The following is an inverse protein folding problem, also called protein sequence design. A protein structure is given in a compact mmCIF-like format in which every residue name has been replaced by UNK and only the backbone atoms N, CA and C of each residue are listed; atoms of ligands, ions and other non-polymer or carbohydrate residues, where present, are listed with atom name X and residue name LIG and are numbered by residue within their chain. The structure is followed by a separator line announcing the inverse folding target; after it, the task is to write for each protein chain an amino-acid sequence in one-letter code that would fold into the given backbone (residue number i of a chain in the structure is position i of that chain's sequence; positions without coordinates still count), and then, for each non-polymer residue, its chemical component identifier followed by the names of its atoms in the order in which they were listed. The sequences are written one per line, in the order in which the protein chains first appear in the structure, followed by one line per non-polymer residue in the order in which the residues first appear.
data_IF_701784523247
#
_entry.id   IF_701784523247
#
_cell.length_a   1.000
_cell.length_b   1.000
_cell.length_c   1.000
_cell.angle_alpha   90.00
_cell.angle_beta   90.00
_cell.angle_gamma   90.00
#
_symmetry.space_group_name_H-M   'P 1'
#
loop_
_entity.id
_entity.type
_entity.pdbx_description
1 polymer ?
#
# COMPACT_ATOMS: atom_id res chain seq x y z
N UNK A 1 -17.76 13.85 -17.29
CA UNK A 1 -16.88 14.56 -17.60
C UNK A 1 -16.35 15.03 -16.33
N UNK A 2 -16.77 16.01 -15.67
CA UNK A 2 -15.88 16.58 -14.41
C UNK A 2 -15.47 15.66 -13.56
N UNK A 3 -16.11 14.39 -13.16
CA UNK A 3 -15.65 13.35 -12.01
C UNK A 3 -14.95 12.24 -12.99
N UNK A 4 -14.42 12.00 -13.96
CA UNK A 4 -13.85 11.21 -14.62
C UNK A 4 -12.98 11.49 -14.79
N UNK A 5 -12.70 13.46 -14.96
CA UNK A 5 -11.76 13.79 -15.17
C UNK A 5 -10.24 14.02 -14.24
N UNK A 6 -11.48 14.53 -12.40
CA UNK A 6 -10.80 14.28 -11.10
C UNK A 6 -10.45 12.28 -10.95
N UNK A 7 -11.23 11.92 -11.25
CA UNK A 7 -10.37 10.44 -11.11
C UNK A 7 -9.17 10.29 -11.66
N UNK A 8 -9.33 10.34 -12.77
CA UNK A 8 -7.81 10.31 -13.76
C UNK A 8 -6.59 11.00 -13.25
N UNK A 9 -6.94 11.64 -12.13
CA UNK A 9 -5.94 12.81 -12.19
C UNK A 9 -5.55 12.39 -10.87
N UNK A 10 -6.02 12.17 -9.56
CA UNK A 10 -5.96 10.84 -9.04
C UNK A 10 -5.05 9.87 -9.29
N UNK A 11 -5.63 9.30 -9.73
CA UNK A 11 -4.47 7.88 -11.09
C UNK A 11 -3.44 8.18 -10.75
N UNK A 12 -3.66 9.27 -11.70
CA UNK A 12 -1.93 9.98 -12.07
C UNK A 12 -1.41 10.90 -11.33
N UNK A 13 -1.83 11.05 -10.09
CA UNK A 13 -0.95 11.47 -8.91
C UNK A 13 -0.19 10.17 -7.90
N UNK A 14 -1.29 8.82 -7.69
CA UNK A 14 -0.93 8.01 -7.27
C UNK A 14 0.40 7.15 -8.30
N UNK A 15 0.30 6.86 -9.18
CA UNK A 15 1.17 6.44 -10.20
C UNK A 15 2.52 7.44 -9.93
N UNK A 16 2.34 8.57 -9.93
CA UNK A 16 3.64 9.23 -9.52
C UNK A 16 4.46 9.36 -8.46
N UNK A 17 3.37 9.17 -7.22
CA UNK A 17 3.68 8.37 -5.66
C UNK A 17 4.72 7.41 -6.09
N UNK A 18 4.29 6.24 -6.80
CA UNK A 18 4.87 4.94 -6.63
C UNK A 18 5.89 5.25 -7.19
N UNK A 19 5.69 5.56 -8.17
CA UNK A 19 7.40 6.11 -9.05
C UNK A 19 8.35 6.42 -8.18
N UNK A 20 8.16 7.70 -7.12
CA UNK A 20 9.26 8.70 -6.72
C UNK A 20 9.03 7.58 -5.08
N UNK A 21 8.28 6.61 -4.78
CA UNK A 21 8.79 5.54 -3.58
C UNK A 21 9.82 4.40 -4.16
N UNK A 22 9.69 4.34 -5.81
CA UNK A 22 10.46 3.29 -6.16
C UNK A 22 12.33 4.02 -5.89
N UNK A 23 12.16 5.27 -6.93
CA UNK A 23 13.25 6.47 -6.59
C UNK A 23 14.02 6.02 -5.07
N UNK A 24 13.24 6.11 -4.37
CA UNK A 24 13.69 6.52 -3.04
C UNK A 24 14.08 5.28 -2.62
N UNK A 25 13.64 4.20 -2.25
CA UNK A 25 13.93 2.89 -2.07
C UNK A 25 15.25 2.25 -3.13
N UNK A 26 15.20 2.75 -4.05
CA UNK A 26 16.54 2.78 -4.66
C UNK A 26 17.94 2.81 -3.86
N UNK A 27 17.71 4.57 -3.84
CA UNK A 27 18.76 5.45 -3.29
C UNK A 27 18.99 4.86 -1.56
N UNK A 28 18.09 4.54 -0.53
CA UNK A 28 18.45 3.59 0.63
C UNK A 28 19.12 2.53 0.20
N UNK A 29 18.36 2.06 -0.63
CA UNK A 29 19.52 0.51 -0.94
C UNK A 29 20.85 0.85 -1.12
N UNK A 30 20.95 1.76 -2.02
CA UNK A 30 22.27 2.46 -2.42
C UNK A 30 23.32 3.16 -1.73
N UNK A 31 22.74 3.58 -0.60
CA UNK A 31 23.07 4.18 0.79
C UNK A 31 23.61 2.75 1.55
N UNK A 32 22.82 1.77 1.83
CA UNK A 32 23.26 0.64 2.66
C UNK A 32 24.24 -0.11 2.11
N UNK A 33 24.43 -0.32 0.86
CA UNK A 33 25.74 -0.70 0.37
C UNK A 33 26.50 0.51 0.56
N UNK A 34 26.52 1.84 0.49
CA UNK A 34 28.51 2.48 0.84
C UNK A 34 28.43 2.43 2.03
N UNK A 35 27.50 2.38 3.54
CA UNK A 35 27.81 1.88 4.62
C UNK A 35 28.65 0.59 4.53
N UNK A 36 28.12 -0.47 3.97
CA UNK A 36 28.73 -2.14 3.82
C UNK A 36 30.24 -1.31 3.28
N UNK A 37 30.40 -0.73 2.51
CA UNK A 37 31.94 -0.26 2.26
C UNK A 37 32.81 0.25 2.57
N UNK A 38 32.11 1.34 3.32
CA UNK A 38 32.89 2.11 4.16
C UNK A 38 33.49 1.09 5.60
N UNK A 39 33.18 -0.11 5.78
CA UNK A 39 33.36 -0.78 7.06
C UNK A 39 34.36 -1.68 6.25
N UNK A 40 34.28 -1.87 5.44
CA UNK A 40 35.49 -3.14 4.57
C UNK A 40 36.78 -2.39 4.18
N UNK A 41 36.71 -1.04 4.04
CA UNK A 41 37.54 0.25 2.98
C UNK A 41 38.65 0.18 4.63
N UNK A 42 39.90 -0.32 4.11
CA UNK A 42 41.02 0.02 5.15
C UNK A 42 41.78 1.51 4.86
N UNK A 43 41.40 2.01 3.20
CA UNK A 43 42.19 3.06 3.06
C UNK A 43 41.05 4.15 2.91
N UNK A 44 41.90 4.97 4.54
CA UNK A 44 41.02 6.43 4.72
C UNK A 44 40.66 7.54 3.79
N UNK A 45 41.62 7.58 2.56
CA UNK A 45 41.22 8.84 1.83
C UNK A 45 40.03 7.63 0.83
N UNK A 46 39.78 6.52 0.72
CA UNK A 46 38.62 6.00 -0.19
C UNK A 46 37.89 5.98 0.79
N UNK A 47 37.58 5.84 1.79
CA UNK A 47 36.48 6.47 3.06
C UNK A 47 35.98 6.97 3.29
N UNK A 48 37.25 8.21 3.30
CA UNK A 48 36.62 9.73 3.55
C UNK A 48 35.34 10.18 1.84
N UNK A 49 35.93 9.81 0.50
CA UNK A 49 35.05 9.34 -0.37
C UNK A 49 33.93 8.81 -0.30
N UNK A 50 33.61 7.55 0.29
CA UNK A 50 32.92 6.96 0.08
C UNK A 50 31.63 7.85 0.71
N UNK A 51 31.84 8.28 2.43
CA UNK A 51 31.31 8.87 3.14
C UNK A 51 30.47 10.12 2.34
N UNK A 52 30.97 10.79 1.85
CA UNK A 52 30.82 11.90 0.92
C UNK A 52 29.65 11.84 0.21
N UNK A 53 29.68 10.37 -0.54
CA UNK A 53 28.87 10.11 -1.67
C UNK A 53 27.85 9.75 -0.59
N UNK A 54 27.82 8.82 0.91
CA UNK A 54 26.79 8.19 1.34
C UNK A 54 25.59 10.03 1.70
N UNK A 55 26.46 11.08 2.21
CA UNK A 55 25.71 12.86 2.46
C UNK A 55 25.09 12.76 1.41
N UNK A 56 25.58 12.34 0.21
CA UNK A 56 25.36 13.38 -0.87
C UNK A 56 23.77 12.40 -1.59
N UNK A 57 24.18 11.00 -1.32
CA UNK A 57 22.57 10.49 -1.64
C UNK A 57 21.59 10.84 -0.37
N UNK A 58 21.77 10.86 0.31
CA UNK A 58 21.19 10.82 1.98
C UNK A 58 20.19 12.45 1.64
N UNK A 59 20.88 13.40 1.08
CA UNK A 59 20.44 14.85 1.20
C UNK A 59 19.36 14.51 -0.31
N UNK A 60 19.61 13.62 -1.34
CA UNK A 60 18.80 13.28 -2.83
C UNK A 60 17.54 12.67 -1.77
N UNK A 61 17.79 11.30 -1.05
CA UNK A 61 16.62 11.20 -0.28
C UNK A 61 15.71 11.99 0.12
N UNK A 62 16.25 12.88 0.88
CA UNK A 62 15.68 13.99 1.91
C UNK A 62 14.37 14.97 0.82
N UNK A 63 14.99 14.89 -0.40
CA UNK A 63 14.36 15.38 -1.82
C UNK A 63 13.03 15.36 -2.16
N UNK A 64 13.97 13.40 -2.33
CA UNK A 64 12.13 12.66 -2.74
C UNK A 64 11.55 12.23 -1.83
N UNK A 65 11.84 12.39 -0.58
CA UNK A 65 10.81 12.09 0.58
C UNK A 65 9.98 13.20 0.51
N UNK A 66 10.43 15.00 0.46
CA UNK A 66 9.33 16.15 0.29
C UNK A 66 8.93 16.42 -0.83
N UNK A 67 9.18 15.56 -1.91
CA UNK A 67 8.17 15.46 -3.12
C UNK A 67 7.09 14.42 -2.69
N UNK A 68 7.53 13.66 -2.32
CA UNK A 68 6.39 12.23 -1.80
C UNK A 68 4.92 12.95 -1.20
N UNK A 69 5.23 13.79 -0.47
CA UNK A 69 4.89 14.38 0.59
C UNK A 69 3.73 15.39 0.29
N UNK A 70 4.12 16.28 -0.92
CA UNK A 70 3.62 17.16 -1.11
C UNK A 70 2.34 16.50 -2.49
N UNK A 71 3.19 15.49 -3.20
CA UNK A 71 2.12 14.43 -3.95
C UNK A 71 0.76 13.85 -3.17
N UNK A 72 1.19 13.45 -1.61
CA UNK A 72 0.18 12.64 -1.00
C UNK A 72 -0.67 14.07 -0.91
N UNK A 73 -0.07 15.17 0.09
CA UNK A 73 -1.41 16.72 0.30
C UNK A 73 -1.79 17.16 -0.95
N UNK A 74 -1.76 16.43 -2.27
CA UNK A 74 -2.22 16.81 -3.49
C UNK A 74 -3.54 16.10 -4.04
N UNK A 75 -3.23 14.63 -3.58
CA UNK A 75 -4.08 13.74 -3.75
C UNK A 75 -5.16 13.74 -2.88
N UNK A 76 -5.19 14.04 -1.29
CA UNK A 76 -5.64 14.15 -0.73
C UNK A 76 -6.63 15.45 -1.23
N UNK A 77 -6.36 16.51 -1.77
CA UNK A 77 -7.21 18.06 -1.88
C UNK A 77 -7.93 17.12 -3.34
N UNK A 78 -7.42 16.67 -4.21
CA UNK A 78 -8.15 15.87 -4.91
C UNK A 78 -9.36 14.91 -4.78
N UNK A 79 -9.22 14.30 -3.65
CA UNK A 79 -9.86 13.22 -3.04
C UNK A 79 -11.40 13.65 -2.34
N UNK A 80 -10.91 15.32 -1.62
CA UNK A 80 -11.85 16.17 -1.27
C UNK A 80 -12.23 16.90 -2.42
N UNK A 81 -11.98 17.12 -3.18
CA UNK A 81 -12.75 17.78 -4.74
C UNK A 81 -13.47 16.60 -5.35
N UNK A 82 -13.40 15.54 -5.42
CA UNK A 82 -14.28 14.48 -5.85
C UNK A 82 -15.45 14.51 -5.27
N UNK A 83 -15.33 14.28 -3.67
CA UNK A 83 -16.29 13.80 -2.95
C UNK A 83 -17.61 14.95 -3.37
N UNK A 84 -16.85 16.49 -2.78
CA UNK A 84 -17.84 17.58 -2.96
C UNK A 84 -18.51 18.23 -4.46
N UNK A 85 -18.04 17.33 -5.44
CA UNK A 85 -18.72 17.15 -6.59
C UNK A 85 -19.10 15.85 -6.85
N UNK A 86 -19.42 15.22 -6.33
CA UNK A 86 -20.86 13.61 -5.76
C UNK A 86 -21.99 14.13 -5.09
N UNK A 87 -21.40 14.78 -4.10
CA UNK A 87 -22.31 15.53 -3.32
C UNK A 87 -23.25 16.52 -4.19
N UNK A 88 -22.87 17.44 -5.07
CA UNK A 88 -23.20 18.31 -5.39
C UNK A 88 -24.35 17.46 -6.60
N UNK A 89 -23.45 16.56 -7.37
CA UNK A 89 -24.89 15.83 -8.20
C UNK A 89 -26.02 14.86 -7.78
N UNK A 90 -25.58 15.00 -6.53
CA UNK A 90 -27.18 13.71 -6.01
C UNK A 90 -27.94 14.91 -5.43
N UNK A 91 -27.36 15.94 -5.10
CA UNK A 91 -27.94 17.08 -4.49
C UNK A 91 -29.15 17.69 -5.92
N UNK A 92 -28.51 18.02 -7.07
CA UNK A 92 -28.75 18.17 -8.45
C UNK A 92 -29.73 17.11 -9.09
N UNK A 93 -29.66 15.73 -8.40
CA UNK A 93 -30.46 14.81 -8.54
C UNK A 93 -31.68 14.54 -7.91
N UNK A 94 -32.02 14.86 -6.56
CA UNK A 94 -32.84 14.96 -5.67
C UNK A 94 -33.74 16.08 -6.07
N UNK A 95 -32.74 17.12 -6.42
CA UNK A 95 -33.79 18.64 -7.12
C UNK A 95 -34.87 18.14 -7.81
N UNK A 96 -34.26 18.01 -8.95
CA UNK A 96 -34.76 16.76 -10.20
C UNK A 96 -35.97 16.14 -10.16
N UNK A 97 -35.94 15.38 -9.12
CA UNK A 97 -36.75 14.30 -8.48
C UNK A 97 -38.15 14.97 -7.86
N UNK A 98 -37.47 16.25 -7.00
CA UNK A 98 -38.61 16.54 -5.91
C UNK A 98 -39.27 17.78 -6.95
N UNK A 99 -39.16 18.13 -8.12
CA UNK A 99 -39.50 18.72 -9.55
C UNK A 99 -40.45 17.90 -10.21
N UNK A 100 -40.13 17.20 -10.13
CA UNK A 100 -41.15 15.91 -10.85
C UNK A 100 -42.14 15.43 -10.41
N UNK A 101 -41.89 15.49 -9.28
CA UNK A 101 -42.99 14.76 -8.59
C UNK A 101 -44.21 16.27 -8.30
N UNK A 102 -43.98 17.04 -8.30
CA UNK A 102 -44.86 18.25 -7.85
C UNK A 102 -45.30 18.70 -9.07
N UNK A 103 -45.15 18.00 -10.66
CA UNK A 103 -45.71 18.62 -11.45
C UNK A 103 -46.91 17.42 -11.70
N UNK A 104 -46.80 16.04 -11.29
CA UNK A 104 -47.64 14.84 -10.99
C UNK A 104 -48.98 15.24 -9.96
N UNK A 105 -48.62 16.63 -9.37
CA UNK A 105 -49.34 16.03 -8.06
C UNK A 105 -50.84 16.98 -8.52
N UNK A 106 -50.56 17.86 -9.84
CA UNK A 106 -51.86 18.38 -10.60
C UNK A 106 -52.51 17.93 -11.59
N UNK A 107 -52.25 16.42 -11.65
CA UNK A 107 -52.75 15.49 -12.66
C UNK A 107 -53.74 14.60 -11.72
N UNK A 108 -54.67 14.76 -11.30
CA UNK A 108 -55.81 13.85 -10.49
C UNK A 108 -56.33 13.45 -11.71
N UNK A 109 -56.32 12.36 -12.00
CA UNK A 109 -57.78 11.30 -12.63
C UNK A 109 -56.62 10.48 -13.83
N UNK A 110 -55.68 10.62 -14.03
CA UNK A 110 -55.35 9.40 -15.33
C UNK A 110 -54.33 8.34 -14.77
N UNK A 111 -54.88 7.22 -14.79
CA UNK A 111 -54.08 5.96 -14.17
C UNK A 111 -52.63 5.60 -15.15
N UNK A 112 -51.84 6.10 -13.98
CA UNK A 112 -50.49 6.03 -14.41
C UNK A 112 -49.48 4.53 -14.64
N UNK A 113 -49.73 4.20 -15.70
CA UNK A 113 -48.91 3.22 -16.20
C UNK A 113 -47.35 3.30 -16.43
N UNK A 114 -46.72 3.06 -15.26
CA UNK A 114 -45.21 3.16 -15.22
C UNK A 114 -44.16 2.62 -16.32
N UNK A 115 -44.82 1.37 -16.80
CA UNK A 115 -44.66 0.95 -17.76
C UNK A 115 -44.04 1.60 -19.19
N UNK A 116 -44.86 2.68 -19.47
CA UNK A 116 -45.03 3.71 -20.48
C UNK A 116 -43.68 4.67 -20.43
N UNK A 117 -42.52 5.19 -19.01
CA UNK A 117 -42.16 5.97 -18.49
C UNK A 117 -40.94 5.56 -18.67
N UNK A 118 -40.30 4.52 -18.15
CA UNK A 118 -39.19 4.78 -17.97
C UNK A 118 -38.44 3.35 -18.96
N UNK A 119 -37.70 3.78 -19.78
CA UNK A 119 -36.63 3.35 -20.72
C UNK A 119 -36.24 1.76 -20.25
N UNK A 120 -36.26 0.92 -20.88
CA UNK A 120 -35.37 -0.50 -20.40
C UNK A 120 -34.44 0.05 -19.73
N UNK A 121 -33.14 1.09 -20.73
CA UNK A 121 -32.29 1.40 -20.18
C UNK A 121 -32.08 2.46 -18.77
N UNK A 122 -33.15 3.00 -18.51
CA UNK A 122 -32.96 3.85 -17.26
C UNK A 122 -33.42 2.89 -16.23
N UNK A 123 -34.15 1.88 -16.30
CA UNK A 123 -34.29 0.65 -15.14
C UNK A 123 -33.12 -0.16 -14.90
N UNK A 124 -32.61 -0.31 -15.79
CA UNK A 124 -31.27 -1.28 -16.06
C UNK A 124 -29.69 -0.19 -15.77
N UNK A 125 -30.17 0.91 -15.61
CA UNK A 125 -29.12 1.55 -14.59
C UNK A 125 -29.42 1.76 -13.59
N UNK A 126 -30.85 1.75 -13.13
CA UNK A 126 -31.07 2.24 -11.77
C UNK A 126 -30.93 0.07 -10.80
N UNK A 127 -30.99 -0.67 -11.78
CA UNK A 127 -30.60 -1.62 -11.04
C UNK A 127 -29.44 -1.97 -10.89
N UNK A 128 -28.85 -1.29 -11.65
CA UNK A 128 -27.22 -2.00 -11.77
C UNK A 128 -26.61 -0.97 -11.08
N UNK A 129 -26.66 0.32 -10.81
CA UNK A 129 -26.08 1.36 -9.34
C UNK A 129 -26.59 1.14 -7.64
N UNK A 130 -27.53 -0.05 -7.54
CA UNK A 130 -27.73 -0.76 -6.19
C UNK A 130 -27.35 -2.53 -5.86
N UNK A 131 -27.06 -2.93 -7.23
CA UNK A 131 -26.09 -3.92 -7.11
C UNK A 131 -24.78 -3.72 -6.53
N UNK A 132 -24.18 -3.04 -7.43
CA UNK A 132 -23.02 -2.09 -7.95
C UNK A 132 -22.20 -1.44 -6.18
N UNK A 133 -22.96 -0.64 -5.79
CA UNK A 133 -22.95 -0.21 -4.61
C UNK A 133 -23.08 -1.39 -2.85
N UNK A 134 -23.46 -2.14 -3.52
CA UNK A 134 -23.54 -3.25 -2.33
C UNK A 134 -22.32 -4.45 -2.43
N UNK A 135 -21.92 -4.40 -3.95
CA UNK A 135 -20.58 -5.08 -3.82
C UNK A 135 -19.50 -4.55 -3.83
N UNK A 136 -19.06 -3.01 -4.10
CA UNK A 136 -18.37 -2.35 -3.80
C UNK A 136 -17.89 -2.12 -1.91
N UNK A 137 -19.14 -1.60 -1.59
CA UNK A 137 -18.86 -1.66 -0.23
C UNK A 137 -18.57 -2.55 0.47
N UNK A 138 -18.65 -4.03 0.29
CA UNK A 138 -17.82 -5.21 0.91
C UNK A 138 -16.45 -5.53 0.29
N UNK A 139 -16.35 -4.70 -0.71
CA UNK A 139 -14.94 -4.78 -0.96
C UNK A 139 -13.72 -4.04 -0.66
N UNK A 140 -14.44 -2.72 0.37
CA UNK A 140 -13.63 -1.65 0.75
C UNK A 140 -14.59 -1.88 2.15
N UNK A 141 -15.41 -2.03 2.58
CA UNK A 141 -15.24 -2.30 4.12
C UNK A 141 -15.50 -3.78 4.44
N UNK A 142 -14.51 -4.48 4.22
CA UNK A 142 -13.91 -5.89 4.77
C UNK A 142 -13.60 -5.13 6.47
N UNK A 143 -14.31 -5.56 7.15
CA UNK A 143 -13.47 -5.29 8.84
C UNK A 143 -12.87 -6.50 8.52
N UNK A 144 -10.93 -5.81 8.72
CA UNK A 144 -9.89 -6.68 9.17
C UNK A 144 -9.95 -7.76 10.56
N UNK A 145 -10.63 -8.70 9.92
CA UNK A 145 -10.21 -9.99 10.84
C UNK A 145 -9.03 -10.41 10.31
N UNK A 146 -7.87 -9.79 11.37
CA UNK A 146 -6.55 -10.43 11.48
C UNK A 146 -6.34 -11.96 10.57
N UNK A 147 -4.86 -11.41 10.23
CA UNK A 147 -4.01 -12.96 9.92
C UNK A 147 -3.56 -14.22 9.39
N UNK A 148 -4.09 -13.41 7.57
CA UNK A 148 -3.52 -14.15 7.29
C UNK A 148 -2.12 -13.62 6.45
N UNK A 149 -0.98 -14.14 6.51
CA UNK A 149 -0.11 -14.16 5.63
C UNK A 149 -0.09 -14.43 4.09
N UNK A 150 -0.39 -13.89 3.45
CA UNK A 150 0.01 -14.48 2.13
C UNK A 150 0.68 -13.72 1.44
N UNK A 151 2.19 -14.11 1.32
CA UNK A 151 2.87 -13.52 0.35
C UNK A 151 2.80 -13.84 -1.42
N UNK A 152 2.90 -12.68 -1.82
CA UNK A 152 3.06 -13.11 -3.18
C UNK A 152 4.64 -12.57 -3.56
N UNK A 153 5.27 -13.59 -3.42
CA UNK A 153 6.44 -13.40 -4.30
C UNK A 153 6.64 -13.58 -5.63
N UNK A 154 6.53 -11.85 -6.15
CA UNK A 154 6.38 -11.86 -7.77
C UNK A 154 7.43 -11.64 -8.50
N UNK A 155 8.32 -12.60 -8.18
CA UNK A 155 9.89 -12.07 -9.10
C UNK A 155 9.75 -11.97 -10.24
N UNK A 156 9.64 -9.99 -10.71
CA UNK A 156 9.71 -9.59 -11.88
C UNK A 156 11.54 -9.50 -11.81
N UNK A 157 11.62 -10.58 -12.38
CA UNK A 157 13.22 -10.39 -12.97
C UNK A 157 13.40 -8.77 -14.16
N UNK A 158 14.04 -8.23 -14.11
CA UNK A 158 14.60 -6.94 -14.76
C UNK A 158 15.39 -7.93 -16.24
N UNK A 159 14.40 -7.91 -17.55
CA UNK A 159 15.01 -8.21 -18.62
C UNK A 159 16.44 -7.03 -19.06
N UNK A 160 17.33 -7.59 -18.46
CA UNK A 160 18.28 -7.01 -18.69
C UNK A 160 18.79 -6.88 -20.68
N UNK A 161 18.61 -5.98 -21.43
CA UNK A 161 18.89 -6.47 -22.73
C UNK A 161 20.55 -5.92 -22.88
N UNK A 162 21.38 -7.48 -22.98
CA UNK A 162 22.53 -7.51 -23.46
C UNK A 162 22.64 -7.73 -24.82
N UNK A 163 23.56 -6.33 -25.17
CA UNK A 163 23.65 -6.60 -26.46
C UNK A 163 24.42 -7.84 -27.02
N UNK A 164 23.39 -8.47 -28.42
CA UNK A 164 23.97 -9.55 -29.26
C UNK A 164 25.44 -9.34 -29.48
N UNK A 165 26.27 -10.15 -29.15
CA UNK A 165 27.46 -10.59 -30.15
C UNK A 165 27.64 -11.35 -30.50
N UNK A 166 26.79 -11.73 -31.88
CA UNK A 166 26.45 -12.95 -32.48
C UNK A 166 28.11 -14.50 -32.09
N UNK A 167 27.38 -15.25 -31.90
CA UNK A 167 28.59 -16.34 -32.26
C UNK A 167 27.29 -17.75 -32.73
N UNK A 168 27.69 -18.65 -33.12
CA UNK A 168 27.07 -19.57 -34.14
C UNK A 168 26.76 -20.80 -33.21
N UNK A 169 25.27 -21.66 -34.04
CA UNK A 169 24.68 -22.85 -33.35
C UNK A 169 25.78 -23.58 -33.40
N UNK A 170 26.68 -24.05 -32.41
CA UNK A 170 27.03 -25.47 -32.21
C UNK A 170 26.25 -26.73 -31.63
N UNK A 171 25.80 -27.43 -32.56
CA UNK A 171 24.77 -28.86 -32.64
C UNK A 171 25.72 -29.89 -31.55
N UNK A 172 25.59 -29.57 -30.45
CA UNK A 172 26.08 -31.23 -29.62
C UNK A 172 24.93 -32.11 -28.92
N UNK A 173 23.71 -32.02 -29.45
CA UNK A 173 22.63 -32.98 -29.02
C UNK A 173 23.01 -34.41 -29.63
N UNK A 174 24.04 -34.81 -28.56
CA UNK A 174 23.82 -36.52 -29.01
C UNK A 174 24.90 -37.55 -27.90
N UNK A 175 24.69 -37.44 -26.10
CA UNK A 175 24.87 -38.68 -25.78
C UNK A 175 24.46 -38.29 -23.98
N UNK A 176 23.38 -38.76 -24.05
CA UNK A 176 22.33 -38.98 -22.44
C UNK A 176 22.75 -40.34 -22.03
N UNK A 177 23.80 -41.01 -20.94
CA UNK A 177 23.07 -42.44 -20.79
C UNK A 177 22.17 -42.50 -20.22
N UNK A 178 21.45 -44.43 -19.95
CA UNK A 178 20.17 -43.65 -19.52
C UNK A 178 20.02 -44.01 -18.28
N UNK A 179 18.92 -43.19 -17.39
CA UNK A 179 18.88 -42.16 -16.26
C UNK A 179 18.23 -43.84 -15.29
N UNK A 180 19.30 -44.40 -14.31
CA UNK A 180 18.87 -45.10 -13.51
C UNK A 180 17.41 -44.98 -12.60
N UNK A 181 16.02 -45.44 -12.87
CA UNK A 181 15.22 -45.17 -12.16
C UNK A 181 14.98 -45.50 -10.40
N UNK A 182 16.03 -45.28 -9.65
CA UNK A 182 15.79 -45.61 -8.51
C UNK A 182 14.41 -45.35 -7.81
N UNK A 183 14.21 -46.55 -7.30
CA UNK A 183 12.86 -47.11 -6.73
C UNK A 183 13.01 -46.15 -5.40
N UNK A 184 11.48 -45.36 -4.92
CA UNK A 184 11.72 -44.50 -3.72
C UNK A 184 11.92 -45.52 -2.22
N UNK A 185 12.82 -45.30 -1.95
CA UNK A 185 12.72 -46.23 -0.24
C UNK A 185 11.23 -45.39 0.90
N UNK A 186 10.23 -46.02 0.82
CA UNK A 186 9.17 -46.17 1.81
C UNK A 186 10.07 -45.01 3.11
N UNK A 187 9.38 -43.59 3.22
CA UNK A 187 9.87 -42.61 4.28
C UNK A 187 9.48 -43.12 5.32
N UNK A 188 10.23 -43.01 6.62
CA UNK A 188 9.33 -43.75 7.72
C UNK A 188 8.32 -42.50 8.34
N UNK A 189 7.27 -43.07 8.63
CA UNK A 189 6.20 -42.28 9.31
C UNK A 189 6.60 -41.76 10.71
N UNK A 190 6.79 -40.44 11.05
CA UNK A 190 7.05 -39.68 12.33
C UNK A 190 5.77 -40.12 13.34
N UNK A 191 6.82 -40.53 14.75
CA UNK A 191 5.41 -40.51 15.47
C UNK A 191 5.43 -39.46 16.06
N UNK A 192 4.09 -39.00 16.23
CA UNK A 192 3.39 -37.68 17.03
C UNK A 192 4.01 -37.55 18.19
N UNK A 193 5.36 -36.62 18.29
CA UNK A 193 5.57 -36.56 19.68
C UNK A 193 4.79 -35.67 20.54
N UNK A 194 4.93 -36.11 21.68
CA UNK A 194 3.85 -35.09 22.87
C UNK A 194 4.04 -33.61 23.22
N UNK A 195 3.30 -32.81 22.15
CA UNK A 195 3.35 -31.04 22.67
C UNK A 195 3.27 -31.02 24.28
N UNK A 196 4.04 -30.53 24.15
CA UNK A 196 4.41 -30.07 25.79
C UNK A 196 3.00 -28.74 26.00
N UNK A 197 2.55 -29.27 27.03
CA UNK A 197 1.52 -27.71 27.37
C UNK A 197 2.13 -26.69 27.44
N UNK A 198 2.07 -25.53 27.35
CA UNK A 198 2.87 -23.99 27.07
C UNK A 198 2.49 -23.63 28.98
N UNK A 199 3.11 -23.27 29.64
CA UNK A 199 3.29 -23.09 31.37
C UNK A 199 2.58 -21.54 30.98
N UNK A 200 1.81 -21.43 31.30
CA UNK A 200 1.09 -19.74 31.69
C UNK A 200 2.54 -18.71 31.81
N UNK A 201 2.79 -18.01 30.88
CA UNK A 201 3.69 -17.31 30.93
C UNK A 201 3.33 -15.95 31.68
N UNK A 202 4.00 -15.45 33.13
CA UNK A 202 3.33 -14.05 33.56
C UNK A 202 2.92 -13.34 32.62
N UNK A 203 2.07 -12.47 32.44
CA UNK A 203 1.68 -11.20 32.22
C UNK A 203 2.90 -9.88 32.62
N UNK A 204 3.21 -9.60 31.61
CA UNK A 204 4.41 -8.24 32.09
C UNK A 204 3.41 -6.90 32.73
N UNK A 205 3.53 -6.59 34.16
CA UNK A 205 2.97 -5.81 34.52
C UNK A 205 3.29 -4.50 33.74
N UNK A 206 2.28 -4.01 33.12
CA UNK A 206 2.14 -2.46 32.21
C UNK A 206 3.07 -1.55 33.09
N UNK A 207 4.11 -0.99 32.58
CA UNK A 207 5.15 0.15 33.22
C UNK A 207 4.80 1.49 32.79
N UNK A 208 4.25 1.79 33.83
CA UNK A 208 3.88 3.40 33.18
C UNK A 208 4.12 3.89 32.78
N UNK A 209 3.57 4.29 31.68
CA UNK A 209 4.18 5.41 30.78
C UNK A 209 4.30 6.46 30.74
N UNK A 210 6.01 7.07 31.20
CA UNK A 210 6.63 8.28 31.07
C UNK A 210 5.18 8.89 31.23
N UNK A 211 5.03 10.41 31.80
CA UNK A 211 3.97 11.53 31.48
C UNK A 211 4.87 12.24 30.78
N UNK A 212 5.58 11.97 29.82
CA UNK A 212 6.39 13.01 28.89
C UNK A 212 5.83 13.29 27.54
N UNK A 213 5.08 12.22 27.35
CA UNK A 213 4.64 12.26 26.26
C UNK A 213 2.87 12.94 25.97
N UNK A 214 2.36 12.77 27.18
CA UNK A 214 1.41 13.56 27.51
C UNK A 214 1.57 15.26 27.00
N UNK A 215 2.92 15.79 27.99
CA UNK A 215 3.28 17.04 27.95
C UNK A 215 3.64 17.54 26.64
N UNK A 216 4.28 16.52 25.46
CA UNK A 216 4.41 16.83 24.20
C UNK A 216 3.49 16.82 23.36
N UNK A 217 2.18 16.26 23.47
CA UNK A 217 1.26 16.32 23.07
C UNK A 217 0.65 17.34 22.82
N UNK A 218 0.40 18.16 24.12
CA UNK A 218 -0.49 19.26 24.22
C UNK A 218 0.20 20.97 24.07
N UNK A 219 1.40 20.63 23.36
CA UNK A 219 2.18 21.43 23.07
C UNK A 219 1.91 22.40 21.22
N UNK A 220 1.58 22.70 20.53
CA UNK A 220 1.81 23.64 19.20
C UNK A 220 2.82 23.08 18.85
N UNK A 221 2.45 23.40 17.18
CA UNK A 221 3.36 22.43 16.57
C UNK A 221 4.80 22.82 16.07
N UNK A 222 4.47 24.39 16.31
CA UNK A 222 5.79 25.41 16.35
C UNK A 222 6.48 25.07 17.45
N UNK A 223 6.63 24.71 18.43
CA UNK A 223 7.20 24.70 19.90
C UNK A 223 7.84 23.39 19.82
N UNK A 224 7.54 22.47 19.24
CA UNK A 224 8.03 21.28 18.92
C UNK A 224 9.49 21.49 18.54
N UNK A 225 10.63 20.65 19.69
CA UNK A 225 11.86 21.14 19.07
C UNK A 225 12.55 19.60 18.15
N UNK A 226 13.35 19.51 17.86
CA UNK A 226 13.47 17.83 16.63
C UNK A 226 14.25 17.11 17.75
N UNK A 227 14.35 17.13 19.42
CA UNK A 227 14.59 16.07 19.96
C UNK A 227 13.18 15.59 20.58
N UNK A 228 11.95 16.56 20.78
CA UNK A 228 10.74 16.47 20.59
C UNK A 228 10.60 15.15 19.92
N UNK A 229 10.38 15.33 18.70
CA UNK A 229 10.40 14.70 17.30
C UNK A 229 11.16 13.57 17.28
N UNK A 230 12.20 13.01 18.38
CA UNK A 230 12.58 11.76 17.91
C UNK A 230 12.42 11.44 18.88
N UNK A 231 11.65 11.50 20.30
CA UNK A 231 11.10 10.92 21.29
C UNK A 231 9.78 10.26 21.35
N UNK A 232 8.91 10.85 20.05
CA UNK A 232 7.76 10.98 19.66
C UNK A 232 8.11 9.10 18.08
N UNK A 233 8.97 9.68 17.69
CA UNK A 233 9.11 8.81 16.90
C UNK A 233 9.89 7.35 17.28
N UNK A 234 10.43 7.66 18.48
CA UNK A 234 10.91 6.60 19.24
C UNK A 234 10.17 5.25 20.09
N UNK A 235 9.26 6.33 20.33
CA UNK A 235 7.74 5.91 20.69
C UNK A 235 6.73 5.15 20.19
N UNK A 236 6.58 5.81 18.65
CA UNK A 236 5.99 5.01 17.49
C UNK A 236 6.47 4.30 17.26
N UNK A 237 7.71 3.89 17.24
CA UNK A 237 8.95 3.00 16.85
C UNK A 237 8.47 1.23 17.98
N UNK A 238 8.13 1.64 19.22
CA UNK A 238 8.50 0.91 20.29
C UNK A 238 6.85 0.54 20.17
N UNK A 239 6.06 1.17 19.84
CA UNK A 239 4.26 0.26 19.64
C UNK A 239 3.96 -0.50 18.75
N UNK A 240 4.79 -0.14 17.60
CA UNK A 240 4.94 -1.35 16.13
C UNK A 240 5.65 -2.55 16.62
N UNK A 241 6.14 -3.25 17.64
CA UNK A 241 6.75 -4.28 18.16
C UNK A 241 5.76 -5.11 18.42
N UNK A 242 5.31 -6.25 17.51
CA UNK A 242 4.58 -7.07 17.61
C UNK A 242 5.14 -7.48 18.87
N UNK A 243 4.21 -7.71 20.28
CA UNK A 243 4.44 -8.22 21.18
C UNK A 243 4.65 -10.10 20.84
N UNK A 244 5.94 -10.40 20.05
CA UNK A 244 5.44 -12.00 19.27
C UNK A 244 7.11 -11.94 19.24
N UNK A 245 8.07 -12.05 20.46
CA UNK A 245 8.95 -12.88 21.13
C UNK A 245 9.58 -12.10 22.21
N UNK A 246 9.95 -13.24 23.24
CA UNK A 246 10.13 -14.79 22.63
C UNK A 246 9.91 -15.74 23.80
N UNK A 247 9.73 -17.13 23.15
CA UNK A 247 9.69 -18.05 24.00
C UNK A 247 10.87 -18.92 23.73
N UNK A 248 11.85 -18.88 24.67
CA UNK A 248 12.63 -20.00 24.66
C UNK A 248 12.90 -21.04 25.60
#
# INVERSE_FOLDING_TARGET
MAIEELQQKIQDVQNQIARRNIQKQALEDECDALSKQITYTNNAAEKARIKRQSENLESNSCKISKEIARLEELEAKLEIKLEIKLEELEARKLKFLQSSQSSLKDSSESQFNLSKILSPRDLLIFVGTAVFTSFFGYLFFSPSDEGIETSPSMQISPKLDKPELAQPLSNDLQRQPPVNLATPTPTPTSTPTSIPTPTPTPTPTPTPASSSIYEILEKEPSDLTWEDCKLIQEALNSTNHPANQEVE
#
